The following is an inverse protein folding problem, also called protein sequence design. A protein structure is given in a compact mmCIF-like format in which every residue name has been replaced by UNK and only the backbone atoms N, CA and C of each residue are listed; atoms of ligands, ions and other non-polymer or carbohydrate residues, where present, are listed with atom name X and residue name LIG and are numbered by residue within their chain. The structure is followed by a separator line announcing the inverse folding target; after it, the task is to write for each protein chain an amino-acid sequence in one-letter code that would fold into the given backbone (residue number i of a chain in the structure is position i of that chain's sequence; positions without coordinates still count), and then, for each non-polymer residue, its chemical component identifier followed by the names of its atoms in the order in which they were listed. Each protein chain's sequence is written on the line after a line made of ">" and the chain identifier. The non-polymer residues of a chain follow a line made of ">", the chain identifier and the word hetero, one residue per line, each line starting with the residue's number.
data_IF_808440408599
#
_entry.id   IF_808440408599
#
_cell.length_a   1.000
_cell.length_b   1.000
_cell.length_c   1.000
_cell.angle_alpha   90.00
_cell.angle_beta   90.00
_cell.angle_gamma   90.00
#
_symmetry.space_group_name_H-M   'P 1'
#
loop_
_entity.id
_entity.type
_entity.pdbx_description
1 polymer ?
#
# COMPACT_ATOMS: atom_id res chain seq x y z
N UNK A 1 -19.01 -15.37 0.38
CA UNK A 1 -18.13 -14.17 -0.29
C UNK A 1 -19.02 -12.93 -0.69
N UNK A 2 -19.27 -11.82 -0.13
CA UNK A 2 -20.04 -10.63 -0.38
C UNK A 2 -19.64 -9.72 -1.68
N UNK A 3 -20.39 -9.58 -2.91
CA UNK A 3 -19.64 -8.58 -4.18
C UNK A 3 -19.66 -7.29 -3.27
N UNK A 4 -19.48 -7.33 -2.19
CA UNK A 4 -20.23 -5.77 -1.74
C UNK A 4 -18.80 -4.40 -1.86
N UNK A 5 -19.16 -3.31 -2.49
CA UNK A 5 -18.52 -2.45 -3.06
C UNK A 5 -18.64 -1.05 -2.29
N UNK A 6 -18.13 -0.51 -2.08
CA UNK A 6 -18.03 0.92 -1.21
C UNK A 6 -17.64 1.98 -2.35
N UNK A 7 -18.26 2.96 -2.52
CA UNK A 7 -18.12 4.38 -3.09
C UNK A 7 -17.72 5.07 -1.84
N UNK A 8 -15.90 5.64 -1.62
CA UNK A 8 -15.12 6.43 -1.15
C UNK A 8 -15.22 7.68 -0.79
N UNK A 9 -15.01 8.02 -2.23
CA UNK A 9 -14.62 9.22 -3.30
C UNK A 9 -14.79 9.22 -5.17
N UNK A 10 -14.92 10.20 -5.19
CA UNK A 10 -14.84 9.98 -6.76
C UNK A 10 -13.66 12.03 -7.16
N UNK A 11 -13.03 11.33 -7.83
CA UNK A 11 -11.77 12.76 -8.07
C UNK A 11 -12.51 13.18 -9.74
N UNK A 12 -13.56 13.80 -10.57
CA UNK A 12 -13.88 14.35 -11.50
C UNK A 12 -12.75 15.35 -12.40
N UNK A 13 -11.71 14.75 -12.39
CA UNK A 13 -10.39 15.40 -12.92
C UNK A 13 -9.23 13.98 -13.18
N UNK A 14 -8.42 14.40 -13.82
CA UNK A 14 -7.20 14.05 -14.00
C UNK A 14 -6.05 14.34 -12.62
N UNK A 15 -6.00 13.24 -11.46
CA UNK A 15 -5.87 13.36 -10.44
C UNK A 15 -3.82 12.92 -9.79
N UNK A 16 -3.15 13.13 -9.41
CA UNK A 16 -2.41 12.16 -8.83
C UNK A 16 -2.20 10.89 -8.81
N UNK A 17 -3.50 10.39 -8.50
CA UNK A 17 -4.07 8.71 -8.53
C UNK A 17 -3.96 8.52 -10.05
N UNK A 18 -4.66 9.01 -10.95
CA UNK A 18 -4.44 8.96 -12.57
C UNK A 18 -3.58 8.43 -12.94
N UNK A 19 -2.22 9.26 -12.35
CA UNK A 19 -0.68 9.61 -13.36
C UNK A 19 -0.21 8.32 -12.75
N UNK A 20 -0.19 7.98 -11.44
CA UNK A 20 0.35 6.91 -11.03
C UNK A 20 -0.30 5.03 -11.66
N UNK A 21 -1.50 5.42 -11.52
CA UNK A 21 -2.41 4.38 -12.08
C UNK A 21 -1.96 4.31 -14.01
N UNK A 22 -1.38 5.35 -14.40
CA UNK A 22 -0.82 5.28 -15.80
C UNK A 22 0.34 5.12 -15.98
N UNK A 23 1.05 5.43 -15.14
CA UNK A 23 2.59 4.83 -14.73
C UNK A 23 2.56 3.36 -13.82
N UNK A 24 1.61 2.55 -13.49
CA UNK A 24 1.53 1.43 -13.29
C UNK A 24 1.06 0.71 -14.14
N UNK A 25 -0.07 0.63 -15.18
CA UNK A 25 -0.53 -0.06 -16.21
C UNK A 25 -0.08 0.40 -17.62
N UNK A 26 0.45 1.27 -17.51
CA UNK A 26 0.86 1.88 -18.81
C UNK A 26 0.15 2.24 -19.89
N UNK A 27 -1.06 2.50 -19.22
CA UNK A 27 -2.48 3.02 -20.25
C UNK A 27 -2.09 4.76 -19.89
N UNK A 28 -2.02 5.15 -20.70
CA UNK A 28 -1.86 6.36 -20.55
C UNK A 28 -3.23 7.14 -20.85
N UNK A 29 -3.75 7.26 -19.51
CA UNK A 29 -5.22 7.77 -19.09
C UNK A 29 -4.91 9.19 -19.50
N UNK A 30 -4.57 10.22 -19.41
CA UNK A 30 -4.37 11.69 -19.43
C UNK A 30 -4.80 11.63 -21.39
N UNK A 31 -4.03 11.00 -21.92
CA UNK A 31 -3.63 11.50 -23.48
C UNK A 31 -5.32 10.47 -23.66
N UNK A 32 -5.77 9.40 -23.54
CA UNK A 32 -7.17 9.10 -23.93
C UNK A 32 -7.96 9.86 -23.68
N UNK A 33 -8.82 10.63 -22.49
CA UNK A 33 -9.28 11.23 -21.71
C UNK A 33 -9.07 12.62 -22.40
N UNK A 34 -8.30 13.04 -22.80
CA UNK A 34 -8.01 14.38 -24.10
C UNK A 34 -8.74 14.16 -25.29
N UNK A 35 -8.39 13.24 -25.57
CA UNK A 35 -9.28 12.43 -26.70
C UNK A 35 -10.85 12.35 -26.98
N UNK A 36 -11.06 11.95 -26.12
CA UNK A 36 -12.63 11.47 -25.80
C UNK A 36 -13.49 13.16 -25.34
N UNK A 37 -12.48 13.70 -24.55
CA UNK A 37 -13.00 15.20 -24.56
C UNK A 37 -13.12 15.95 -26.02
N UNK A 38 -12.58 15.52 -27.27
CA UNK A 38 -12.84 16.23 -28.54
C UNK A 38 -13.78 14.78 -29.28
N UNK A 39 -14.43 14.08 -28.67
CA UNK A 39 -15.71 13.53 -29.42
C UNK A 39 -14.98 11.79 -29.59
N UNK A 40 -13.76 11.88 -29.59
CA UNK A 40 -13.61 10.80 -30.07
C UNK A 40 -13.97 9.20 -29.04
N UNK A 41 -14.54 8.36 -29.63
CA UNK A 41 -14.73 6.97 -28.74
C UNK A 41 -13.19 5.68 -28.31
N UNK A 42 -13.56 5.24 -27.67
CA UNK A 42 -11.79 4.06 -27.06
C UNK A 42 -11.76 2.99 -27.91
N UNK A 43 -12.82 2.84 -29.16
CA UNK A 43 -12.18 2.42 -29.81
C UNK A 43 -11.28 2.87 -31.12
N UNK A 44 -11.85 4.06 -31.11
CA UNK A 44 -11.24 4.96 -32.55
C UNK A 44 -9.55 5.08 -31.74
N UNK A 45 -9.50 5.21 -30.69
CA UNK A 45 -8.16 6.02 -29.58
C UNK A 45 -7.09 4.33 -29.89
N UNK A 46 -6.00 4.94 -30.96
CA UNK A 46 -5.19 3.91 -30.36
C UNK A 46 -3.98 4.70 -29.99
N UNK A 47 -3.58 3.18 -28.91
CA UNK A 47 -2.48 3.07 -28.51
C UNK A 47 -1.33 2.57 -29.07
N UNK A 48 -0.23 2.35 -28.44
CA UNK A 48 1.01 1.94 -29.37
C UNK A 48 0.87 0.73 -29.86
N UNK A 49 0.07 -0.07 -28.89
CA UNK A 49 -0.34 -1.77 -29.35
C UNK A 49 -1.38 -2.59 -29.68
N UNK A 50 -2.66 -1.50 -29.35
CA UNK A 50 -4.07 -2.00 -29.17
C UNK A 50 -4.55 -1.00 -29.16
N UNK A 51 -6.08 -0.88 -28.87
CA UNK A 51 -6.68 0.61 -28.41
C UNK A 51 -7.06 0.72 -27.39
N UNK A 52 -7.85 1.68 -27.26
CA UNK A 52 -8.02 2.13 -25.97
C UNK A 52 -9.31 1.94 -25.25
N UNK A 53 -10.15 0.70 -25.74
CA UNK A 53 -10.91 -0.45 -24.75
C UNK A 53 -10.39 -1.15 -24.54
N UNK A 54 -9.34 -1.96 -25.01
CA UNK A 54 -8.91 -3.15 -24.26
C UNK A 54 -7.98 -2.68 -22.73
N UNK A 55 -8.68 -3.37 -21.86
CA UNK A 55 -8.04 -3.41 -20.52
C UNK A 55 -6.82 -3.39 -20.63
N UNK A 56 -5.52 -3.33 -19.83
CA UNK A 56 -4.07 -3.38 -20.08
C UNK A 56 -3.44 -4.53 -18.75
N UNK A 57 -3.01 -5.43 -19.15
CA UNK A 57 -3.21 -6.90 -18.58
C UNK A 57 -1.72 -7.04 -18.08
N UNK A 58 -1.50 -7.10 -16.59
CA UNK A 58 -0.05 -6.92 -15.82
C UNK A 58 -0.08 -8.31 -14.88
N UNK A 59 1.34 -8.52 -15.30
CA UNK A 59 2.01 -9.80 -14.24
C UNK A 59 2.94 -9.36 -13.09
N UNK A 60 2.90 -7.78 -12.99
CA UNK A 60 3.18 -7.32 -11.77
C UNK A 60 2.43 -6.80 -10.10
N UNK A 61 2.84 -6.38 -9.40
CA UNK A 61 2.63 -5.66 -8.29
C UNK A 61 2.94 -4.53 -8.07
N UNK A 62 2.06 -4.19 -8.14
CA UNK A 62 2.53 -2.49 -7.80
C UNK A 62 1.60 -1.90 -6.43
N UNK A 63 2.79 -1.43 -5.62
CA UNK A 63 2.57 -1.12 -3.92
C UNK A 63 2.60 0.45 -4.41
N UNK A 64 1.25 1.38 -3.59
CA UNK A 64 1.39 2.92 -3.37
C UNK A 64 1.55 3.06 -2.16
N UNK A 65 2.51 3.59 -1.18
CA UNK A 65 2.85 3.82 -0.22
C UNK A 65 2.33 5.40 0.19
N UNK A 66 1.22 6.37 1.00
CA UNK A 66 1.80 7.67 1.33
C UNK A 66 2.90 8.09 2.15
N UNK A 67 3.53 9.23 2.18
CA UNK A 67 4.27 9.72 3.08
C UNK A 67 3.21 10.83 3.71
N UNK A 68 3.44 10.48 5.38
CA UNK A 68 2.95 11.38 6.10
C UNK A 68 3.97 11.94 7.00
N UNK A 69 3.71 12.91 7.46
CA UNK A 69 5.15 14.31 7.86
C UNK A 69 4.61 14.27 9.44
N UNK A 70 4.39 13.04 10.10
CA UNK A 70 4.52 13.47 11.49
C UNK A 70 5.60 13.40 11.87
N UNK A 71 6.65 12.83 11.67
CA UNK A 71 8.11 13.35 11.85
C UNK A 71 8.51 14.63 12.08
N UNK A 72 7.70 15.58 11.29
CA UNK A 72 8.17 16.77 11.43
C UNK A 72 7.15 17.88 12.13
N UNK A 73 5.70 16.95 12.49
CA UNK A 73 4.61 17.76 13.11
C UNK A 73 4.51 16.89 14.21
N UNK A 74 5.13 16.66 15.31
CA UNK A 74 5.18 16.02 16.37
C UNK A 74 3.65 16.21 17.22
N UNK A 75 3.26 17.24 16.80
CA UNK A 75 2.14 17.94 17.16
C UNK A 75 0.41 17.19 16.78
N UNK A 76 1.08 16.86 15.90
CA UNK A 76 0.04 16.15 14.54
C UNK A 76 -0.90 14.75 15.11
N UNK A 77 -1.62 14.65 15.34
CA UNK A 77 -2.35 13.66 15.70
C UNK A 77 -1.56 12.16 14.19
N UNK A 78 -1.31 11.39 14.65
CA UNK A 78 -1.29 10.22 13.52
C UNK A 78 -2.23 9.44 13.31
N UNK A 79 -3.47 9.13 13.81
CA UNK A 79 -4.25 8.24 13.39
C UNK A 79 -4.84 8.97 12.43
N UNK A 80 -4.93 7.84 11.06
CA UNK A 80 -5.46 8.24 10.23
C UNK A 80 -7.51 8.25 9.99
N UNK A 81 -7.90 8.77 9.58
CA UNK A 81 -9.35 8.84 9.30
C UNK A 81 -9.56 9.22 8.08
N UNK A 82 -11.20 10.48 7.73
CA UNK A 82 -11.17 10.91 6.11
C UNK A 82 -10.31 12.06 5.43
N UNK A 83 -9.69 12.46 6.89
CA UNK A 83 -8.92 13.67 6.28
C UNK A 83 -7.23 13.52 5.78
N UNK A 84 -7.26 14.55 4.64
CA UNK A 84 -5.89 13.74 3.96
C UNK A 84 -4.92 14.32 4.37
N UNK A 85 -3.83 13.52 5.44
CA UNK A 85 -2.92 13.79 5.87
C UNK A 85 -1.54 13.40 5.12
N UNK A 86 -1.71 12.42 4.31
CA UNK A 86 -0.73 12.58 3.49
C UNK A 86 0.02 13.92 2.52
N UNK A 87 1.13 14.08 2.79
CA UNK A 87 2.08 14.99 1.85
C UNK A 87 3.12 14.59 0.58
N UNK A 88 2.81 13.28 0.35
CA UNK A 88 3.39 12.42 -0.65
C UNK A 88 3.18 11.25 -0.80
N UNK A 89 3.48 10.28 -1.90
CA UNK A 89 3.21 9.14 -2.12
C UNK A 89 4.54 8.43 -2.91
N UNK A 90 4.90 7.28 -2.48
CA UNK A 90 5.51 6.73 -3.32
C UNK A 90 5.04 5.11 -3.97
N UNK A 91 5.38 4.89 -5.11
CA UNK A 91 4.93 3.80 -6.13
C UNK A 91 6.15 2.61 -6.33
N UNK A 92 5.92 1.81 -5.60
CA UNK A 92 7.43 0.68 -6.34
C UNK A 92 6.21 -0.55 -7.00
N UNK A 93 7.59 -1.04 -7.98
CA UNK A 93 7.00 -2.55 -8.68
C UNK A 93 7.56 -3.62 -8.56
N UNK A 94 7.23 -4.99 -8.43
CA UNK A 94 7.62 -5.80 -8.17
C UNK A 94 7.07 -7.13 -8.85
N UNK A 95 7.72 -8.14 -8.31
CA UNK A 95 6.91 -9.86 -8.96
C UNK A 95 5.80 -10.58 -8.09
N UNK A 96 6.61 -9.70 -6.99
CA UNK A 96 5.82 -10.32 -5.78
C UNK A 96 5.30 -9.29 -4.09
N UNK A 97 3.86 -9.06 -3.95
CA UNK A 97 3.60 -7.99 -2.53
C UNK A 97 4.91 -8.06 -1.77
N UNK A 98 5.45 -8.52 -1.63
CA UNK A 98 6.49 -8.89 -0.70
C UNK A 98 7.73 -7.98 -0.78
N UNK A 99 8.27 -8.09 -2.30
CA UNK A 99 9.02 -7.30 -3.44
C UNK A 99 8.70 -5.83 -3.05
N UNK A 100 7.44 -5.58 -3.10
CA UNK A 100 6.81 -4.40 -3.78
C UNK A 100 6.49 -4.18 -2.83
N UNK A 101 6.18 -4.38 -1.16
CA UNK A 101 6.04 -3.88 -0.22
C UNK A 101 7.43 -2.93 0.24
N UNK A 102 8.53 -3.29 0.52
CA UNK A 102 9.87 -3.77 0.74
C UNK A 102 10.40 -2.34 0.16
N UNK A 103 10.38 -2.55 -1.10
CA UNK A 103 10.74 -1.22 -2.09
C UNK A 103 10.32 -0.15 -1.54
N UNK A 104 8.61 -0.10 -1.41
CA UNK A 104 7.82 0.68 -1.39
C UNK A 104 8.65 1.57 0.39
N UNK A 105 8.62 0.97 1.60
CA UNK A 105 9.06 1.60 2.60
C UNK A 105 10.57 1.92 2.14
N UNK A 106 12.13 1.43 1.62
CA UNK A 106 12.98 1.81 1.01
C UNK A 106 12.70 3.26 0.40
N UNK A 107 11.67 3.63 -0.53
CA UNK A 107 10.97 4.59 -1.33
C UNK A 107 10.77 5.86 -0.69
N UNK A 108 10.47 5.68 0.53
CA UNK A 108 9.39 6.70 1.60
C UNK A 108 10.97 7.54 2.33
N UNK A 109 11.98 6.98 1.98
CA UNK A 109 13.23 7.76 2.74
C UNK A 109 12.76 8.17 4.58
N UNK A 110 12.42 7.33 5.17
CA UNK A 110 12.11 7.26 6.39
C UNK A 110 13.24 7.23 7.25
N UNK A 111 14.34 6.38 6.74
CA UNK A 111 15.59 5.72 7.06
C UNK A 111 14.92 4.76 7.46
N UNK A 112 14.46 3.74 7.61
CA UNK A 112 13.37 2.50 7.33
C UNK A 112 13.68 1.58 6.10
N UNK A 113 14.42 0.60 6.29
CA UNK A 113 14.46 -0.09 5.35
C UNK A 113 14.08 -1.23 5.03
N UNK A 114 12.75 -1.93 5.88
CA UNK A 114 11.90 -3.47 6.26
C UNK A 114 11.26 -2.54 7.13
N UNK A 115 10.14 -4.20 7.00
CA UNK A 115 8.94 -4.50 7.85
C UNK A 115 9.55 -4.16 9.70
N UNK A 116 10.20 -3.01 10.17
CA UNK A 116 10.84 -2.81 11.53
C UNK A 116 11.30 -1.29 11.80
N UNK A 117 10.47 -1.22 13.29
CA UNK A 117 10.80 0.07 14.01
C UNK A 117 10.83 -0.74 15.67
N UNK A 118 12.60 -0.12 15.91
CA UNK A 118 12.64 -0.34 17.20
C UNK A 118 11.68 -0.12 18.13
N UNK A 119 10.92 0.86 17.74
CA UNK A 119 9.94 2.03 19.53
C UNK A 119 8.88 0.31 19.38
N UNK A 120 8.90 -0.47 18.54
CA UNK A 120 7.93 -1.62 18.83
C UNK A 120 8.70 -2.76 20.16
N UNK A 121 9.77 -2.79 19.74
CA UNK A 121 10.49 -3.80 20.17
C UNK A 121 9.63 -4.30 22.03
N UNK A 122 10.25 -3.39 22.60
CA UNK A 122 9.48 -3.80 24.23
C UNK A 122 8.15 -3.58 24.51
N UNK A 123 7.46 -3.35 23.50
CA UNK A 123 6.08 -3.23 23.37
C UNK A 123 5.28 -4.20 24.17
N UNK A 124 4.53 -4.76 25.46
CA UNK A 124 3.86 -5.71 25.55
C UNK A 124 2.68 -6.43 24.13
N UNK A 125 2.65 -7.51 24.03
CA UNK A 125 1.83 -8.03 22.60
C UNK A 125 0.37 -7.86 22.84
N UNK A 126 0.32 -7.56 24.12
CA UNK A 126 -1.38 -6.99 24.46
C UNK A 126 -1.44 -5.83 23.72
N UNK A 127 -0.31 -4.72 24.65
CA UNK A 127 -0.87 -3.19 24.21
C UNK A 127 -0.60 -3.46 22.58
N UNK A 128 0.39 -3.77 21.84
CA UNK A 128 0.12 -3.89 20.34
C UNK A 128 -1.35 -4.29 19.81
N UNK A 129 -1.34 -5.25 20.12
CA UNK A 129 -2.89 -5.63 19.81
C UNK A 129 -4.13 -4.84 19.77
N UNK A 130 -3.79 -3.68 20.51
CA UNK A 130 -5.04 -2.52 20.67
C UNK A 130 -4.48 -1.35 20.16
N UNK A 131 -2.72 -1.06 19.95
CA UNK A 131 -2.79 -0.10 19.23
C UNK A 131 -2.87 -0.39 17.50
N UNK A 132 -2.59 -1.63 17.05
CA UNK A 132 -3.34 -1.86 15.65
C UNK A 132 -4.91 -1.81 15.31
N UNK A 133 -5.79 -1.32 16.24
CA UNK A 133 -7.20 -1.67 16.38
C UNK A 133 -7.24 -0.10 15.56
N UNK A 134 -6.26 0.83 15.70
CA UNK A 134 -6.35 2.21 15.35
C UNK A 134 -5.31 2.56 13.57
N UNK A 135 -6.14 2.84 12.84
CA UNK A 135 -5.45 3.26 11.67
C UNK A 135 -4.51 4.62 11.79
N UNK A 136 -3.04 3.95 11.74
CA UNK A 136 -2.12 4.95 12.43
C UNK A 136 -1.22 5.17 10.92
N UNK A 137 -0.18 5.47 10.68
CA UNK A 137 0.85 5.50 9.07
C UNK A 137 1.92 4.42 9.64
N UNK A 138 1.90 4.18 10.66
CA UNK A 138 3.08 3.21 11.80
C UNK A 138 2.65 1.40 11.43
N UNK A 139 1.44 1.40 11.50
CA UNK A 139 0.34 -0.01 12.11
C UNK A 139 1.09 -1.03 11.29
N UNK A 140 1.55 -0.91 10.05
CA UNK A 140 2.22 -2.16 9.42
C UNK A 140 3.30 -2.90 10.03
N UNK A 141 4.46 -1.83 10.95
CA UNK A 141 5.22 -2.60 11.40
C UNK A 141 4.54 -2.32 12.51
N UNK A 142 3.58 -2.17 13.58
CA UNK A 142 3.13 -3.28 14.89
C UNK A 142 2.80 -4.31 14.47
N UNK A 143 1.90 -4.57 13.27
CA UNK A 143 1.16 -5.60 12.82
C UNK A 143 2.59 -6.61 12.48
N UNK A 144 3.43 -6.31 11.82
CA UNK A 144 5.07 -7.31 12.10
C UNK A 144 5.43 -7.44 12.96
N UNK A 145 5.83 -6.93 14.08
CA UNK A 145 6.33 -6.85 15.51
C UNK A 145 5.50 -8.00 16.32
N UNK A 146 3.98 -8.21 15.87
CA UNK A 146 3.02 -8.62 16.61
C UNK A 146 3.28 -10.62 15.71
N UNK A 147 3.79 -10.38 14.56
CA UNK A 147 4.04 -11.41 13.56
C UNK A 147 5.15 -12.33 14.14
N UNK A 148 6.29 -11.26 14.45
CA UNK A 148 7.41 -11.84 14.79
C UNK A 148 7.13 -12.29 16.93
N UNK A 149 6.59 -12.03 17.22
CA UNK A 149 6.45 -12.22 18.60
C UNK A 149 5.22 -14.16 18.47
N UNK A 150 5.08 -14.20 17.21
CA UNK A 150 4.31 -15.71 17.52
C UNK A 150 2.68 -14.95 17.59
N UNK A 151 2.03 -14.10 17.76
CA UNK A 151 0.47 -14.06 17.68
C UNK A 151 0.02 -14.21 16.41
N UNK A 152 -1.44 -14.81 16.58
CA UNK A 152 -1.93 -15.50 15.74
C UNK A 152 -2.60 -14.60 14.95
N UNK A 153 -2.39 -15.09 12.94
CA UNK A 153 -2.71 -13.76 12.28
C UNK A 153 -4.50 -13.51 12.14
N UNK A 154 -5.10 -14.69 12.48
CA UNK A 154 -6.51 -14.48 12.70
C UNK A 154 -7.05 -13.33 13.70
N UNK A 155 -6.16 -13.48 15.35
CA UNK A 155 -6.39 -11.92 16.00
C UNK A 155 -5.54 -10.51 15.36
N UNK A 156 -5.24 -10.56 14.63
CA UNK A 156 -4.46 -9.40 13.90
C UNK A 156 -5.61 -9.07 12.63
N UNK A 157 -6.01 -10.08 12.14
CA UNK A 157 -7.49 -9.91 10.84
C UNK A 157 -8.39 -9.16 11.82
N UNK A 158 -8.97 -9.61 12.84
CA UNK A 158 -10.12 -10.00 13.69
C UNK A 158 -9.83 -8.22 14.38
N UNK A 159 -8.43 -7.61 14.37
CA UNK A 159 -8.56 -6.47 14.73
C UNK A 159 -8.29 -5.42 13.95
N UNK A 160 -7.73 -5.39 13.22
CA UNK A 160 -7.47 -4.84 12.03
C UNK A 160 -8.41 -4.74 10.51
N UNK A 161 -9.17 -5.49 10.64
CA UNK A 161 -10.16 -6.14 9.19
C UNK A 161 -8.89 -6.04 7.88
N UNK A 162 -7.65 -6.01 8.41
CA UNK A 162 -6.80 -6.40 7.16
C UNK A 162 -6.88 -7.66 6.83
N UNK A 163 -7.53 -8.06 5.41
CA UNK A 163 -7.16 -9.28 4.51
C UNK A 163 -6.51 -10.25 4.63
N UNK A 164 -6.71 -11.38 5.39
CA UNK A 164 -5.65 -12.48 5.41
C UNK A 164 -4.31 -12.95 4.69
N UNK A 165 -4.30 -12.63 3.63
CA UNK A 165 -3.70 -12.71 1.66
C UNK A 165 -2.99 -11.64 2.40
N UNK A 166 -3.27 -10.38 2.99
CA UNK A 166 -1.89 -9.57 3.18
C UNK A 166 -0.84 -9.65 4.91
N UNK A 167 -2.00 -10.29 5.04
CA UNK A 167 -0.94 -10.51 6.83
C UNK A 167 -0.05 -11.82 6.42
N UNK A 168 -0.64 -12.48 5.33
CA UNK A 168 0.53 -13.26 5.25
C UNK A 168 1.76 -13.51 4.52
N UNK A 169 1.24 -12.13 3.70
CA UNK A 169 2.36 -11.63 2.88
C UNK A 169 3.62 -11.18 3.95
N UNK A 170 2.69 -10.72 4.95
CA UNK A 170 3.66 -9.94 6.15
C UNK A 170 4.43 -10.97 7.14
N UNK A 171 3.54 -12.10 7.13
CA UNK A 171 4.63 -13.42 8.09
C UNK A 171 5.60 -13.98 7.21
N UNK A 172 5.99 -13.61 5.61
CA UNK A 172 6.38 -14.31 4.61
C UNK A 172 7.65 -13.45 4.69
N UNK A 173 8.15 -12.19 5.20
CA UNK A 173 8.66 -11.69 5.46
C UNK A 173 9.31 -12.01 6.16
N UNK A 174 8.64 -11.83 7.78
CA UNK A 174 9.02 -12.01 9.15
C UNK A 174 10.00 -13.83 9.42
N UNK A 175 9.42 -14.34 8.29
CA UNK A 175 9.39 -15.85 8.27
C UNK A 175 10.81 -15.80 7.74
N UNK A 176 11.24 -15.03 6.46
CA UNK A 176 12.64 -15.28 5.73
C UNK A 176 13.64 -14.52 6.93
N UNK A 177 13.35 -13.20 7.49
CA UNK A 177 14.41 -12.90 8.73
C UNK A 177 14.46 -13.36 9.33
N UNK A 178 13.79 -14.48 9.91
CA UNK A 178 14.45 -15.74 11.05
C UNK A 178 14.65 -16.68 10.14
N UNK A 179 15.04 -17.03 9.25
CA UNK A 179 15.82 -18.20 7.82
C UNK A 179 17.44 -17.46 8.16
N UNK A 180 17.28 -15.82 7.55
CA UNK A 180 18.70 -15.19 7.69
C UNK A 180 19.50 -15.21 9.04
N UNK A 181 18.79 -14.98 9.84
CA UNK A 181 19.84 -14.72 11.13
C UNK A 181 19.68 -15.99 11.72
N UNK A 182 19.19 -17.19 10.94
CA UNK A 182 19.84 -18.30 11.86
C UNK A 182 20.97 -18.88 10.54
N UNK A 183 21.41 -18.11 9.57
CA UNK A 183 21.98 -18.56 8.68
C UNK A 183 23.25 -17.55 8.32
N UNK A 184 23.68 -17.10 8.89
CA UNK A 184 24.75 -15.33 9.02
C UNK A 184 25.66 -15.63 8.09
#
# INVERSE_FOLDING_TARGET
>A
ESFNYYLIEVNPRVSRSSALASKASGFPIARVTAKIAVGMTLDEIQLASTVASFEPTIDYVVTKMARFPFDKFSDASNSLSTQMKATGEVMSIGRTIEESLLKAIRSLETGVCHLYLAKFDDVPQAELLDYIKIGTDDRIFAIAQLIRLGTDLSLICNATQIDMLFLEKFKNIVDFEKEIAAHP
#
